data_IF_730973199081
#
_entry.id   IF_730973199081
#
_cell.length_a   1.000
_cell.length_b   1.000
_cell.length_c   1.000
_cell.angle_alpha   90.00
_cell.angle_beta   90.00
_cell.angle_gamma   90.00
#
_symmetry.space_group_name_H-M   'P 1'
#
loop_
_entity.id
_entity.type
_entity.pdbx_description
1 polymer ?
#
# COMPACT_ATOMS: atom_id res chain seq x y z
N UNK A 1 -1.27 23.89 2.37
CA UNK A 1 -0.03 24.63 1.28
C UNK A 1 -1.40 25.28 0.23
N UNK A 2 -1.02 26.52 -0.30
CA UNK A 2 -1.80 27.43 -1.23
C UNK A 2 -1.55 26.39 -2.63
N UNK A 3 -2.81 25.92 -3.54
CA UNK A 3 -2.21 25.61 -4.46
C UNK A 3 -1.88 26.87 -5.68
N UNK A 4 -0.84 26.39 -6.11
CA UNK A 4 0.11 27.28 -7.15
C UNK A 4 -0.70 27.88 -8.41
N UNK A 5 -1.25 28.69 -8.89
CA UNK A 5 -1.73 28.47 -10.06
C UNK A 5 -0.82 28.67 -11.17
N UNK A 6 0.95 28.74 -11.21
CA UNK A 6 1.79 28.51 -12.24
C UNK A 6 1.81 27.20 -12.72
N UNK A 7 1.61 27.02 -13.22
CA UNK A 7 2.01 25.76 -14.58
C UNK A 7 3.41 25.49 -13.67
N UNK A 8 3.38 23.86 -13.74
CA UNK A 8 5.31 23.43 -13.58
C UNK A 8 5.63 22.45 -14.64
N UNK A 9 6.58 22.20 -15.23
CA UNK A 9 6.63 21.50 -16.09
C UNK A 9 7.92 20.46 -15.89
N UNK A 10 7.85 19.03 -15.58
CA UNK A 10 8.46 18.30 -14.80
C UNK A 10 9.15 17.21 -16.39
N UNK A 11 10.30 17.35 -17.43
CA UNK A 11 10.80 16.85 -17.51
C UNK A 11 11.51 15.85 -17.38
N UNK A 12 11.76 14.85 -18.35
CA UNK A 12 12.46 13.48 -17.75
C UNK A 12 13.19 13.03 -19.44
N UNK A 13 14.11 12.08 -19.02
CA UNK A 13 14.01 11.34 -20.00
C UNK A 13 13.66 9.42 -20.75
N UNK A 14 12.82 9.56 -19.50
CA UNK A 14 11.35 8.45 -19.59
C UNK A 14 10.61 8.83 -18.32
N UNK A 15 9.19 8.66 -19.49
CA UNK A 15 8.18 8.68 -18.51
C UNK A 15 7.63 7.39 -18.57
N UNK A 16 7.10 7.25 -17.07
CA UNK A 16 5.85 5.63 -16.97
C UNK A 16 4.25 6.57 -16.50
N UNK A 17 3.58 6.10 -17.21
CA UNK A 17 2.29 6.47 -16.73
C UNK A 17 1.42 5.66 -16.01
N UNK A 18 2.16 4.45 -15.22
CA UNK A 18 1.54 3.79 -14.14
C UNK A 18 0.82 2.43 -15.20
N UNK A 19 0.97 2.52 -16.52
CA UNK A 19 0.26 1.37 -16.95
C UNK A 19 1.17 1.26 -18.13
N UNK A 20 2.07 2.02 -18.60
CA UNK A 20 3.58 1.64 -20.15
C UNK A 20 4.30 3.03 -19.94
N UNK A 21 5.36 2.47 -20.22
CA UNK A 21 6.28 3.89 -20.63
C UNK A 21 6.06 4.19 -22.31
N UNK A 22 6.60 5.75 -22.00
CA UNK A 22 5.91 6.84 -23.13
C UNK A 22 7.15 7.34 -23.30
N UNK A 23 8.33 7.20 -23.04
CA UNK A 23 9.54 7.43 -23.59
C UNK A 23 9.44 8.95 -22.97
N UNK A 24 10.78 9.84 -23.57
CA UNK A 24 11.37 11.10 -23.15
C UNK A 24 10.00 12.32 -23.13
N UNK A 25 9.81 12.77 -22.31
CA UNK A 25 8.59 13.95 -22.42
C UNK A 25 8.71 15.16 -21.51
N UNK A 26 7.66 15.64 -20.95
CA UNK A 26 6.89 16.19 -19.58
C UNK A 26 5.64 16.37 -19.21
N UNK A 27 5.67 16.10 -17.96
CA UNK A 27 4.24 16.64 -17.38
C UNK A 27 4.03 17.62 -16.89
N UNK A 28 2.73 18.33 -17.27
CA UNK A 28 2.41 19.42 -16.93
C UNK A 28 1.59 19.22 -15.69
N UNK A 29 2.02 20.15 -14.56
CA UNK A 29 0.86 20.28 -13.35
C UNK A 29 0.89 21.53 -13.10
N UNK A 30 -0.65 21.74 -12.71
CA UNK A 30 -1.13 23.32 -12.14
C UNK A 30 -1.68 22.75 -11.06
N UNK A 31 -2.25 23.67 -10.05
CA UNK A 31 -3.29 23.82 -8.88
C UNK A 31 -3.60 22.60 -8.23
N UNK A 32 -2.47 21.67 -8.29
CA UNK A 32 -2.42 20.30 -7.84
C UNK A 32 -2.52 19.19 -8.53
N UNK A 33 -2.69 19.32 -9.93
CA UNK A 33 -3.40 18.50 -10.54
C UNK A 33 -2.44 18.30 -11.98
N UNK A 34 -2.45 17.26 -12.73
CA UNK A 34 -1.82 16.94 -13.85
C UNK A 34 -2.75 17.63 -15.02
N UNK A 35 -2.18 18.47 -15.79
CA UNK A 35 -2.73 19.42 -16.92
C UNK A 35 -2.74 18.66 -17.78
N UNK A 36 -1.47 18.06 -18.52
CA UNK A 36 -1.14 17.95 -19.89
C UNK A 36 0.12 16.46 -19.54
N UNK A 37 0.38 15.96 -20.95
CA UNK A 37 1.32 14.95 -20.87
C UNK A 37 2.09 15.59 -22.70
N UNK A 38 3.41 15.81 -22.54
CA UNK A 38 4.05 16.26 -23.75
C UNK A 38 5.11 15.25 -23.90
N UNK A 39 4.72 14.37 -25.14
CA UNK A 39 5.66 13.16 -25.41
C UNK A 39 6.55 13.76 -27.05
N UNK A 40 6.38 15.04 -27.61
CA UNK A 40 6.18 15.85 -29.11
C UNK A 40 7.63 16.13 -28.89
N UNK A 41 8.21 16.82 -27.84
CA UNK A 41 9.75 17.05 -27.82
C UNK A 41 9.22 18.63 -27.80
N UNK A 42 8.22 19.30 -27.89
CA UNK A 42 7.75 20.73 -27.84
C UNK A 42 7.93 21.44 -26.60
N UNK A 43 8.73 22.44 -26.87
CA UNK A 43 8.99 23.43 -25.42
C UNK A 43 7.74 23.26 -24.68
N UNK A 44 8.83 23.99 -23.08
CA UNK A 44 7.27 23.97 -21.88
C UNK A 44 6.84 25.20 -22.43
N UNK A 45 5.23 25.29 -22.13
CA UNK A 45 4.31 26.26 -21.75
C UNK A 45 5.32 27.54 -21.41
N UNK A 46 5.49 28.70 -22.17
CA UNK A 46 5.96 30.44 -21.33
C UNK A 46 5.25 30.48 -20.40
N UNK A 47 6.29 30.78 -19.49
CA UNK A 47 6.02 31.35 -17.93
C UNK A 47 5.70 30.23 -16.94
N UNK A 48 5.83 29.09 -17.52
CA UNK A 48 6.08 27.40 -16.73
C UNK A 48 7.28 27.47 -16.12
N UNK A 49 7.45 27.68 -14.58
CA UNK A 49 8.24 26.59 -13.93
C UNK A 49 9.07 25.08 -14.26
N UNK A 50 10.35 25.18 -14.47
CA UNK A 50 10.72 24.16 -15.48
C UNK A 50 11.30 23.30 -14.03
N UNK A 51 11.33 21.84 -14.14
CA UNK A 51 12.05 20.81 -13.14
C UNK A 51 12.55 20.00 -14.55
N UNK A 52 13.55 19.86 -14.95
CA UNK A 52 14.60 19.02 -15.61
C UNK A 52 15.34 18.34 -15.43
N UNK A 53 15.22 17.16 -15.08
CA UNK A 53 15.55 15.85 -14.56
C UNK A 53 16.60 14.99 -15.74
N UNK A 54 16.77 15.51 -17.07
CA UNK A 54 17.64 15.32 -18.27
C UNK A 54 17.62 13.86 -18.16
N UNK A 55 18.31 13.12 -19.33
CA UNK A 55 18.11 11.66 -19.93
C UNK A 55 18.02 10.26 -19.28
N UNK A 56 18.79 10.56 -18.11
CA UNK A 56 18.66 9.65 -16.68
C UNK A 56 18.18 9.05 -16.23
N UNK A 57 17.09 10.18 -16.19
CA UNK A 57 16.10 9.76 -15.13
C UNK A 57 14.41 9.41 -15.64
N UNK A 58 13.59 8.80 -14.53
CA UNK A 58 12.65 8.32 -14.88
C UNK A 58 11.34 8.94 -14.47
N UNK A 59 10.65 9.66 -14.65
CA UNK A 59 9.52 10.60 -14.00
C UNK A 59 7.63 9.44 -14.24
N UNK A 60 7.63 9.19 -13.26
CA UNK A 60 6.12 8.31 -12.73
C UNK A 60 5.38 8.57 -11.72
N UNK A 61 4.12 8.34 -11.60
CA UNK A 61 3.06 8.14 -10.35
C UNK A 61 4.01 7.65 -8.97
N UNK A 62 3.29 8.46 -8.40
CA UNK A 62 4.21 8.25 -6.47
C UNK A 62 3.40 6.68 -6.24
N UNK A 63 4.70 6.21 -5.90
CA UNK A 63 4.27 4.56 -5.28
C UNK A 63 3.10 4.76 -4.24
N UNK A 64 2.11 3.56 -4.28
CA UNK A 64 1.55 3.17 -3.17
C UNK A 64 1.52 1.55 -2.51
N UNK A 65 1.20 2.04 -1.22
CA UNK A 65 1.17 0.73 -0.43
C UNK A 65 0.36 0.46 0.06
N UNK A 66 -0.25 -0.71 -0.44
CA UNK A 66 -2.08 -0.80 -0.11
C UNK A 66 -1.97 -2.13 1.27
N UNK A 67 -1.23 -1.79 2.10
CA UNK A 67 -1.08 -2.55 3.09
C UNK A 67 -0.05 -2.14 4.49
N UNK A 68 0.25 -1.22 5.41
CA UNK A 68 0.74 -1.34 6.49
C UNK A 68 -0.13 -0.38 7.25
N UNK A 69 1.11 -0.90 8.47
CA UNK A 69 0.36 -0.24 9.97
C UNK A 69 1.31 0.84 10.36
N UNK A 70 0.42 1.95 9.91
CA UNK A 70 1.46 3.35 10.87
C UNK A 70 1.92 3.33 12.24
N UNK A 71 0.96 2.76 12.73
CA UNK A 71 1.44 2.89 14.52
C UNK A 71 2.40 1.95 14.96
N UNK A 72 2.61 0.81 14.45
CA UNK A 72 3.67 -0.38 14.16
C UNK A 72 4.85 0.21 14.04
N UNK A 73 5.74 0.02 14.84
CA UNK A 73 7.41 0.74 14.76
C UNK A 73 8.05 -0.13 14.39
N UNK A 74 8.30 -1.22 13.55
CA UNK A 74 8.90 -2.09 12.81
C UNK A 74 10.22 -2.71 14.06
N UNK A 75 9.65 -2.21 15.00
CA UNK A 75 10.81 -3.15 16.80
C UNK A 75 10.17 -4.84 16.11
N UNK A 76 11.04 -5.62 17.30
CA UNK A 76 10.75 -6.98 17.88
C UNK A 76 9.81 -7.20 18.40
N UNK A 77 9.06 -5.31 18.85
CA UNK A 77 8.09 -5.51 20.38
C UNK A 77 6.97 -4.42 19.39
N UNK A 78 6.89 -4.64 18.47
CA UNK A 78 5.90 -4.00 17.74
C UNK A 78 4.62 -3.94 18.48
N UNK A 79 3.94 -4.73 18.49
CA UNK A 79 2.72 -5.53 18.97
C UNK A 79 2.35 -5.25 20.60
N UNK A 80 3.66 -5.54 21.02
CA UNK A 80 3.61 -5.13 22.45
C UNK A 80 3.23 -3.29 22.78
N UNK A 81 4.47 -2.86 22.26
CA UNK A 81 4.30 -1.23 22.34
C UNK A 81 3.11 -0.67 21.94
N UNK A 82 2.60 -0.93 20.94
CA UNK A 82 0.88 -0.38 20.61
C UNK A 82 -0.19 -0.87 21.46
N UNK A 83 0.10 -1.90 22.19
CA UNK A 83 -0.82 -2.18 23.19
C UNK A 83 -0.74 -0.72 24.86
N UNK A 84 0.30 -0.68 24.78
CA UNK A 84 0.60 0.01 26.06
C UNK A 84 0.74 1.11 25.91
N UNK A 85 1.09 1.86 24.83
CA UNK A 85 1.62 2.95 24.42
C UNK A 85 0.37 4.05 24.60
N UNK A 86 0.83 5.45 24.94
CA UNK A 86 0.03 6.26 24.77
C UNK A 86 -0.08 6.87 23.74
N UNK A 87 -1.04 7.22 23.00
CA UNK A 87 -1.87 7.77 21.58
C UNK A 87 -1.34 8.87 21.51
N UNK A 88 -0.46 9.72 21.91
CA UNK A 88 0.63 10.63 21.68
C UNK A 88 1.90 10.13 21.09
N UNK A 89 1.93 9.33 21.81
CA UNK A 89 3.57 8.89 21.37
C UNK A 89 3.03 8.11 20.36
N UNK A 90 2.32 7.18 19.74
CA UNK A 90 1.77 6.98 18.88
C UNK A 90 1.65 7.96 17.38
N UNK A 91 0.63 8.79 17.79
CA UNK A 91 0.29 9.87 16.30
C UNK A 91 1.75 10.40 16.30
N UNK A 92 2.49 10.30 17.07
CA UNK A 92 4.43 10.51 16.82
C UNK A 92 5.13 10.07 15.71
N UNK A 93 4.87 8.61 16.30
CA UNK A 93 5.48 7.68 15.78
C UNK A 93 5.15 7.48 14.23
N UNK A 94 3.71 7.70 14.40
CA UNK A 94 2.89 7.44 12.99
C UNK A 94 3.11 8.41 12.11
N UNK A 95 3.61 9.72 12.32
CA UNK A 95 3.96 10.88 11.28
C UNK A 95 5.24 10.41 10.94
N UNK A 96 6.58 10.23 12.33
CA UNK A 96 7.08 9.74 11.15
C UNK A 96 7.57 8.73 10.37
N UNK A 97 6.62 7.46 10.57
CA UNK A 97 6.43 6.48 9.65
C UNK A 97 5.91 7.27 8.14
N UNK A 98 4.88 7.89 8.38
CA UNK A 98 4.63 8.69 7.04
C UNK A 98 5.86 9.07 6.50
N UNK A 99 6.62 10.20 7.26
CA UNK A 99 8.02 11.18 6.27
C UNK A 99 8.71 9.86 5.70
N UNK A 100 8.82 8.68 6.57
CA UNK A 100 9.87 7.81 5.81
C UNK A 100 9.07 7.13 4.83
N UNK A 101 7.71 7.06 4.34
CA UNK A 101 7.23 6.17 3.53
C UNK A 101 7.16 7.46 2.30
N UNK A 102 6.92 8.56 2.55
CA UNK A 102 7.16 9.80 1.36
C UNK A 102 9.02 9.83 1.09
N UNK A 103 9.75 9.99 1.58
CA UNK A 103 10.96 10.16 1.08
C UNK A 103 11.25 8.81 0.49
N UNK A 104 10.79 7.66 0.27
CA UNK A 104 10.87 6.61 -0.49
C UNK A 104 10.15 6.62 -1.46
N UNK A 105 9.35 7.62 -2.11
CA UNK A 105 8.41 7.84 -3.00
C UNK A 105 7.19 7.33 -2.85
N UNK A 106 6.60 6.57 -1.66
CA UNK A 106 5.03 6.53 -1.45
C UNK A 106 4.44 7.21 -0.92
N UNK A 107 3.69 7.68 -1.84
CA UNK A 107 2.70 9.17 -2.28
C UNK A 107 1.44 8.55 -1.52
N UNK A 108 0.97 7.30 -1.36
CA UNK A 108 -0.13 6.80 -0.99
C UNK A 108 -0.20 5.79 -0.17
N UNK A 109 -0.25 5.52 1.43
CA UNK A 109 -0.43 4.11 1.94
C UNK A 109 -2.24 3.89 2.39
N UNK A 110 -2.39 2.44 2.74
CA UNK A 110 -3.41 2.02 3.07
C UNK A 110 -3.25 1.16 4.35
N UNK A 111 -3.72 2.19 5.65
CA UNK A 111 -3.60 1.72 6.57
C UNK A 111 -4.61 0.65 7.12
N UNK A 112 -3.97 -0.94 7.40
CA UNK A 112 -5.07 -1.55 7.62
C UNK A 112 -5.28 -2.04 8.98
N UNK A 113 -4.93 -1.12 10.06
CA UNK A 113 -5.11 -1.19 11.34
C UNK A 113 -4.73 -0.55 12.18
N UNK A 114 -4.90 0.01 13.04
CA UNK A 114 -4.49 1.10 14.38
C UNK A 114 -5.82 0.83 15.26
N UNK A 115 -5.20 1.42 16.29
CA UNK A 115 -5.73 1.41 17.60
C UNK A 115 -6.68 3.25 17.38
N UNK A 116 -7.61 3.05 18.12
CA UNK A 116 -8.85 4.20 17.99
C UNK A 116 -8.88 5.00 17.36
N UNK A 117 -8.74 4.99 15.64
CA UNK A 117 -8.79 5.30 14.88
C UNK A 117 -7.79 6.57 14.77
N UNK A 118 -6.38 6.35 15.04
CA UNK A 118 -5.18 7.14 15.20
C UNK A 118 -4.83 7.36 13.95
N UNK A 119 -5.19 6.50 12.82
CA UNK A 119 -4.84 7.10 11.17
C UNK A 119 -5.86 8.33 11.05
N UNK A 120 -7.16 8.08 11.29
CA UNK A 120 -7.87 9.27 10.78
C UNK A 120 -7.34 10.73 11.59
N UNK A 121 -6.97 10.66 12.75
CA UNK A 121 -6.82 11.68 13.97
C UNK A 121 -5.42 12.29 12.68
N UNK A 122 -4.22 11.47 12.60
CA UNK A 122 -3.44 11.77 11.92
C UNK A 122 -3.32 12.59 10.27
N UNK A 123 -4.23 12.28 9.84
CA UNK A 123 -4.55 12.69 8.67
C UNK A 123 -5.28 13.96 8.75
N UNK A 124 -6.12 14.29 9.61
CA UNK A 124 -5.99 15.67 9.93
C UNK A 124 -5.20 16.47 10.24
N UNK A 125 -4.77 15.92 11.06
CA UNK A 125 -3.68 17.23 12.23
C UNK A 125 -2.17 16.97 10.54
N UNK A 126 -1.86 16.17 9.91
CA UNK A 126 -1.57 16.61 8.76
C UNK A 126 -1.44 17.68 7.46
N UNK A 127 -2.86 17.35 7.40
CA UNK A 127 -3.87 18.40 6.54
C UNK A 127 -3.69 19.78 7.21
N UNK A 128 -4.51 20.14 8.63
CA UNK A 128 -4.42 21.03 9.33
C UNK A 128 -3.00 22.47 9.65
N UNK A 129 -1.92 21.28 9.58
CA UNK A 129 -0.79 21.84 9.80
C UNK A 129 0.21 21.75 8.43
N UNK A 130 -0.16 21.45 7.29
CA UNK A 130 0.14 21.27 5.93
C UNK A 130 1.55 20.55 5.84
N UNK A 131 1.35 20.07 6.91
CA UNK A 131 2.46 18.99 6.73
C UNK A 131 2.62 17.77 5.38
N UNK A 132 3.80 17.88 4.43
CA UNK A 132 3.97 16.68 3.67
C UNK A 132 3.82 15.42 3.98
N UNK A 133 3.09 14.80 3.46
CA UNK A 133 2.54 13.40 4.11
C UNK A 133 1.91 12.40 2.87
N UNK A 134 2.37 11.33 2.49
CA UNK A 134 1.55 10.15 1.90
C UNK A 134 -0.47 10.24 1.78
N UNK A 135 -1.02 10.21 1.01
CA UNK A 135 -2.50 10.18 1.39
C UNK A 135 -2.88 8.83 2.17
N UNK A 136 -3.49 8.95 3.61
CA UNK A 136 -3.83 7.97 4.29
C UNK A 136 -5.27 7.11 3.99
N UNK A 137 -5.29 6.16 3.34
CA UNK A 137 -6.39 5.88 3.13
C UNK A 137 -6.38 4.51 4.68
N UNK A 138 -7.94 4.75 5.08
CA UNK A 138 -7.81 4.19 7.19
C UNK A 138 -8.59 3.52 7.02
N UNK A 139 -8.86 2.20 7.29
CA UNK A 139 -9.71 1.58 8.11
C UNK A 139 -9.60 1.70 9.95
N UNK A 140 -9.16 2.03 10.30
CA UNK A 140 -9.41 2.15 11.66
C UNK A 140 -8.89 0.44 12.35
N UNK A 141 -9.43 0.50 13.72
CA UNK A 141 -9.76 -0.52 14.22
C UNK A 141 -9.74 -2.00 13.85
N UNK A 142 -9.27 -3.20 13.29
CA UNK A 142 -9.57 -3.63 12.42
C UNK A 142 -10.37 -4.90 12.67
N UNK A 143 -11.43 -5.16 12.27
CA UNK A 143 -12.29 -5.95 12.62
C UNK A 143 -12.15 -7.57 13.09
N UNK A 144 -11.95 -8.05 14.27
CA UNK A 144 -12.07 -9.49 14.58
C UNK A 144 -12.55 -9.99 15.95
N UNK A 145 -12.68 -11.21 15.99
CA UNK A 145 -13.70 -12.05 17.21
C UNK A 145 -13.06 -11.54 18.40
N UNK A 146 -13.85 -11.73 19.83
CA UNK A 146 -13.66 -11.45 20.69
C UNK A 146 -12.05 -12.52 21.40
N UNK A 147 -10.90 -11.93 21.41
CA UNK A 147 -9.42 -12.08 22.14
C UNK A 147 -9.00 -12.65 20.29
N UNK A 148 -10.06 -12.39 18.98
CA UNK A 148 -9.11 -12.97 17.89
C UNK A 148 -7.61 -12.38 17.66
N UNK A 149 -7.25 -12.08 16.59
CA UNK A 149 -6.19 -11.88 15.86
C UNK A 149 -6.53 -10.03 15.88
N UNK A 150 -5.30 -9.49 16.66
CA UNK A 150 -4.68 -7.97 16.35
C UNK A 150 -5.99 -7.43 17.18
N UNK A 151 -6.80 -8.35 18.43
CA UNK A 151 -7.86 -7.61 18.94
C UNK A 151 -7.38 -6.67 19.85
N UNK A 152 -5.86 -6.76 20.45
CA UNK A 152 -5.43 -5.07 21.05
C UNK A 152 -5.34 -3.97 20.40
N UNK A 153 -6.00 -4.08 18.97
CA UNK A 153 -6.24 -3.12 18.50
C UNK A 153 -7.61 -2.24 19.05
N UNK A 154 -8.72 -3.12 19.60
CA UNK A 154 -9.77 -2.71 20.22
C UNK A 154 -11.03 -2.59 19.16
N UNK A 155 -11.03 -3.75 17.80
CA UNK A 155 -11.78 -3.92 16.72
C UNK A 155 -12.50 -4.97 16.95
N UNK A 156 -12.66 -5.72 18.22
CA UNK A 156 -13.60 -6.84 18.57
C UNK A 156 -15.24 -6.59 18.34
N UNK A 157 -16.31 -7.38 17.67
CA UNK A 157 -17.09 -7.42 17.36
C UNK A 157 -17.50 -8.93 17.11
N UNK A 158 -18.84 -9.23 17.58
CA UNK A 158 -19.04 -10.84 17.16
C UNK A 158 -20.77 -10.50 17.41
N UNK A 159 -21.26 -12.02 16.05
CA UNK A 159 -23.26 -11.54 16.15
C UNK A 159 -23.19 -10.26 15.04
N UNK A 160 -24.46 -10.37 14.63
CA UNK A 160 -25.14 -9.19 13.67
C UNK A 160 -25.51 -7.85 14.35
N UNK A 161 -25.46 -7.77 15.41
CA UNK A 161 -25.62 -6.31 15.99
C UNK A 161 -24.51 -5.84 16.31
N UNK A 162 -23.52 -6.78 16.98
CA UNK A 162 -22.35 -5.76 16.93
C UNK A 162 -21.88 -5.59 15.66
N UNK A 163 -21.56 -6.53 14.49
CA UNK A 163 -20.75 -6.34 13.43
C UNK A 163 -21.46 -5.24 12.56
N UNK A 164 -22.88 -4.92 12.62
CA UNK A 164 -23.69 -3.94 12.00
C UNK A 164 -23.10 -2.63 12.81
N UNK A 165 -23.19 -2.94 14.14
CA UNK A 165 -22.67 -1.39 14.93
C UNK A 165 -21.40 -1.16 14.40
N UNK A 166 -20.26 -2.06 14.37
CA UNK A 166 -19.05 -1.37 14.54
C UNK A 166 -18.80 -1.38 12.83
N UNK A 167 -18.93 -1.81 11.50
CA UNK A 167 -19.15 -1.16 9.81
C UNK A 167 -19.94 0.35 10.70
N UNK A 168 -20.99 0.58 10.32
CA UNK A 168 -21.47 1.69 10.62
C UNK A 168 -20.72 2.80 11.93
N UNK A 169 -19.56 2.24 12.88
CA UNK A 169 -19.18 3.59 13.17
C UNK A 169 -17.66 3.75 12.71
N UNK A 170 -17.45 2.71 11.80
CA UNK A 170 -16.31 2.66 10.54
C UNK A 170 -16.54 4.18 9.57
N UNK A 171 -17.62 3.92 8.96
CA UNK A 171 -18.78 4.99 7.92
C UNK A 171 -18.50 6.19 8.82
N UNK A 172 -19.13 6.36 9.69
CA UNK A 172 -20.10 7.30 10.42
C UNK A 172 -18.46 8.19 10.66
N UNK A 173 -16.96 7.51 11.20
CA UNK A 173 -15.76 7.99 11.40
C UNK A 173 -15.06 8.60 10.16
N UNK A 174 -15.56 8.12 9.18
CA UNK A 174 -14.70 8.85 7.93
C UNK A 174 -13.01 7.64 7.41
N UNK A 175 -13.54 6.33 7.81
CA UNK A 175 -12.92 5.39 7.28
C UNK A 175 -12.90 5.01 5.64
N UNK A 176 -12.14 4.50 5.07
CA UNK A 176 -12.25 4.56 4.27
C UNK A 176 -12.72 3.16 3.11
N UNK A 177 -11.64 1.82 4.64
CA UNK A 177 -12.15 0.45 4.01
C UNK A 177 -12.47 0.05 5.37
N UNK A 178 -13.26 -1.32 4.96
CA UNK A 178 -13.55 -2.37 6.40
C UNK A 178 -12.33 -3.40 6.53
N UNK A 179 -11.41 -3.35 7.40
CA UNK A 179 -10.50 -4.66 7.77
C UNK A 179 -11.27 -5.40 8.34
N UNK A 180 -10.73 -6.55 8.08
CA UNK A 180 -11.44 -7.93 8.66
C UNK A 180 -10.32 -9.02 8.60
N UNK A 181 -10.65 -9.15 10.23
CA UNK A 181 -9.69 -10.56 10.27
C UNK A 181 -10.30 -12.09 10.13
N UNK A 182 -10.34 -12.48 9.35
CA UNK A 182 -10.96 -13.82 8.65
C UNK A 182 -10.35 -14.99 8.96
N UNK A 183 -9.03 -14.79 9.12
CA UNK A 183 -7.79 -15.77 9.52
C UNK A 183 -7.50 -15.54 10.83
N UNK A 184 -7.01 -16.26 11.50
CA UNK A 184 -6.30 -16.02 12.99
C UNK A 184 -4.62 -15.33 12.20
N UNK A 185 -3.74 -15.11 13.00
CA UNK A 185 -2.24 -14.84 13.07
C UNK A 185 -1.46 -15.35 13.03
N UNK A 186 -0.19 -14.68 13.07
CA UNK A 186 1.06 -15.27 13.54
C UNK A 186 1.76 -14.32 15.04
N UNK A 187 1.34 -13.07 15.27
CA UNK A 187 1.90 -12.05 16.34
C UNK A 187 0.41 -11.82 17.11
N UNK A 188 0.02 -12.88 17.23
CA UNK A 188 -1.29 -12.78 18.32
C UNK A 188 -0.75 -13.82 19.34
N UNK A 189 -0.64 -14.04 20.91
CA UNK A 189 -0.23 -15.10 21.36
C UNK A 189 -2.04 -16.25 21.17
N UNK A 190 -1.74 -17.06 21.31
CA UNK A 190 -3.37 -17.90 21.05
C UNK A 190 -3.97 -17.80 19.81
N UNK A 191 -3.35 -17.08 19.10
CA UNK A 191 -3.45 -17.14 17.36
C UNK A 191 -3.12 -18.23 16.56
N UNK A 192 -3.89 -18.89 15.04
CA UNK A 192 -3.10 -19.35 14.73
C UNK A 192 -3.62 -19.49 12.87
N UNK A 193 -2.55 -18.99 12.20
CA UNK A 193 -2.76 -18.74 10.71
C UNK A 193 -3.61 -19.36 9.81
N UNK A 194 -4.26 -20.71 10.20
CA UNK A 194 -4.65 -21.64 9.65
C UNK A 194 -6.30 -21.76 10.28
N UNK A 195 -6.77 -20.98 11.20
CA UNK A 195 -8.39 -21.02 11.90
C UNK A 195 -8.62 -19.88 11.46
N UNK A 196 -10.24 -20.26 10.94
CA UNK A 196 -10.41 -18.87 11.01
C UNK A 196 -12.00 -18.33 12.19
N UNK A 197 -11.87 -17.08 11.97
CA UNK A 197 -12.39 -16.31 13.17
C UNK A 197 -13.75 -16.22 12.58
N UNK A 198 -14.29 -15.76 11.42
CA UNK A 198 -15.79 -15.44 11.49
C UNK A 198 -16.16 -16.51 10.19
N UNK A 199 -17.65 -16.76 10.49
CA UNK A 199 -18.53 -17.33 9.67
C UNK A 199 -18.76 -16.93 8.38
N UNK A 200 -19.42 -18.15 7.27
CA UNK A 200 -19.73 -16.83 5.84
C UNK A 200 -20.77 -16.30 6.18
N UNK A 201 -21.75 -16.32 7.54
CA UNK A 201 -22.89 -15.44 7.34
C UNK A 201 -22.38 -14.24 8.20
N UNK A 202 -21.21 -14.20 8.62
CA UNK A 202 -20.91 -12.73 9.45
C UNK A 202 -20.12 -12.27 8.36
N UNK A 203 -19.26 -12.72 7.80
CA UNK A 203 -18.68 -12.53 6.55
C UNK A 203 -19.48 -11.51 5.14
N UNK A 204 -20.11 -11.96 4.98
CA UNK A 204 -21.74 -11.97 4.19
C UNK A 204 -22.42 -10.35 4.63
N UNK A 205 -22.63 -10.49 6.00
CA UNK A 205 -23.38 -9.51 6.52
C UNK A 205 -22.24 -8.38 6.76
N UNK A 206 -20.79 -8.48 7.19
CA UNK A 206 -20.11 -7.31 6.89
C UNK A 206 -19.81 -6.81 5.55
N UNK A 207 -19.61 -7.64 4.43
CA UNK A 207 -19.58 -6.63 3.39
C UNK A 207 -20.85 -6.29 2.75
N UNK A 208 -22.29 -6.60 3.10
CA UNK A 208 -23.10 -6.16 2.63
C UNK A 208 -23.63 -4.28 3.81
N UNK A 209 -22.89 -4.98 4.70
CA UNK A 209 -22.83 -3.31 5.90
C UNK A 209 -22.06 -2.25 5.52
N UNK A 210 -20.85 -2.95 4.87
CA UNK A 210 -19.79 -2.47 4.04
C UNK A 210 -20.64 -1.31 3.00
N UNK A 211 -20.76 -2.63 1.82
CA UNK A 211 -21.65 -2.02 0.80
C UNK A 211 -22.24 -0.74 0.63
N UNK A 212 -23.34 -0.85 1.43
CA UNK A 212 -24.51 0.11 2.14
C UNK A 212 -24.05 1.40 2.34
N UNK A 213 -22.84 1.28 3.04
CA UNK A 213 -21.95 2.63 3.70
C UNK A 213 -21.10 3.10 2.27
N UNK A 214 -20.87 2.72 1.58
CA UNK A 214 -19.47 2.99 0.29
C UNK A 214 -18.38 2.27 0.48
N UNK A 215 -18.13 1.43 1.10
CA UNK A 215 -16.78 1.89 1.97
C UNK A 215 -16.46 0.02 1.29
N UNK A 216 -15.19 0.43 0.70
CA UNK A 216 -14.32 -1.08 0.62
C UNK A 216 -14.20 -2.09 1.68
N UNK A 217 -13.66 -3.46 1.58
CA UNK A 217 -14.10 -4.35 2.27
C UNK A 217 -12.06 -5.33 2.39
N UNK A 218 -11.75 -5.43 3.21
CA UNK A 218 -10.02 -5.99 2.85
C UNK A 218 -10.10 -7.59 4.04
N UNK A 219 -9.86 -8.24 3.56
CA UNK A 219 -9.67 -9.75 3.97
C UNK A 219 -8.18 -10.24 4.55
N UNK A 220 -8.00 -10.01 6.00
CA UNK A 220 -6.93 -10.68 6.76
C UNK A 220 -6.59 -12.15 6.03
N UNK A 221 -6.53 -13.15 5.20
CA UNK A 221 -6.43 -14.37 4.92
C UNK A 221 -5.35 -14.83 4.86
N UNK A 222 -5.21 -15.78 5.92
CA UNK A 222 -4.26 -16.70 5.84
C UNK A 222 -4.45 -18.90 5.21
N UNK A 223 -5.80 -18.62 6.10
CA UNK A 223 -6.25 -19.93 6.07
C UNK A 223 -6.97 -20.36 4.89
N UNK A 224 -6.90 -21.48 4.12
CA UNK A 224 -7.11 -21.76 2.91
C UNK A 224 -9.05 -21.82 2.78
N UNK A 225 -9.41 -22.50 4.02
CA UNK A 225 -11.04 -21.67 3.92
C UNK A 225 -11.61 -20.56 4.30
N UNK A 226 -10.55 -19.66 5.10
CA UNK A 226 -11.30 -18.21 5.06
C UNK A 226 -10.39 -17.08 3.99
N UNK A 227 -9.68 -18.29 3.09
CA UNK A 227 -9.64 -17.48 1.29
C UNK A 227 -10.77 -17.65 0.77
N UNK A 228 -10.98 -18.95 0.71
CA UNK A 228 -12.49 -19.49 -0.06
C UNK A 228 -14.03 -18.83 0.65
N UNK A 229 -14.43 -18.44 1.96
CA UNK A 229 -14.51 -17.52 2.53
C UNK A 229 -14.97 -16.39 1.97
N UNK A 230 -13.98 -15.46 2.30
CA UNK A 230 -13.97 -14.07 1.87
C UNK A 230 -14.23 -13.89 0.41
N UNK A 231 -13.90 -14.87 -0.55
CA UNK A 231 -14.22 -14.86 -1.83
C UNK A 231 -15.61 -14.93 -2.15
N UNK A 232 -16.54 -15.74 -1.19
CA UNK A 232 -17.54 -16.37 -1.76
C UNK A 232 -18.56 -14.93 -0.99
N UNK A 233 -18.10 -14.36 0.20
CA UNK A 233 -18.53 -13.52 0.99
C UNK A 233 -18.37 -12.07 -0.12
N UNK A 234 -17.32 -12.23 -0.96
CA UNK A 234 -17.24 -10.76 -1.92
C UNK A 234 -16.31 -9.89 -1.24
N UNK A 235 -15.46 -9.83 -0.45
CA UNK A 235 -14.27 -8.65 -0.59
C UNK A 235 -13.69 -8.28 -1.57
N UNK A 236 -13.41 -7.04 -1.55
CA UNK A 236 -12.56 -6.17 -2.49
C UNK A 236 -11.39 -6.64 -2.86
N UNK A 237 -10.95 -6.72 -1.36
CA UNK A 237 -9.39 -7.16 -1.23
C UNK A 237 -9.08 -8.38 -0.35
N UNK A 238 -8.13 -8.94 -0.51
CA UNK A 238 -7.20 -10.59 0.17
C UNK A 238 -6.20 -10.09 0.18
N UNK A 239 -5.51 -9.90 1.81
CA UNK A 239 -4.34 -9.70 2.41
C UNK A 239 -4.21 -11.07 2.26
N UNK A 240 -2.10 -11.16 2.34
CA UNK A 240 -1.18 -11.97 2.13
C UNK A 240 -1.60 -13.36 1.47
N UNK A 241 -2.92 -13.90 1.28
CA UNK A 241 -3.01 -14.94 0.96
C UNK A 241 -2.31 -16.41 0.75
N UNK A 242 -1.84 -16.93 1.94
CA UNK A 242 -0.11 -17.13 2.02
C UNK A 242 -0.60 -18.91 2.37
N UNK A 243 -2.49 -19.40 1.78
CA UNK A 243 -2.88 -20.94 1.67
C UNK A 243 -2.38 -22.14 3.01
N UNK A 244 -2.21 -21.22 4.28
CA UNK A 244 -2.10 -22.24 5.52
C UNK A 244 -3.14 -23.42 5.56
N UNK A 245 -2.64 -24.10 6.09
CA UNK A 245 -3.77 -25.67 6.59
C UNK A 245 -3.17 -25.80 8.41
N UNK A 246 -3.83 -26.84 8.84
CA UNK A 246 -3.05 -27.03 10.11
C UNK A 246 -1.80 -28.27 10.07
N UNK A 247 -1.77 -28.49 8.79
CA UNK A 247 -0.61 -29.10 8.17
C UNK A 247 0.67 -28.86 7.31
N UNK A 248 0.38 -27.20 6.73
CA UNK A 248 1.44 -26.61 6.03
C UNK A 248 1.10 -26.13 5.22
N UNK A 249 1.16 -25.63 4.14
CA UNK A 249 0.80 -24.71 3.43
C UNK A 249 0.12 -25.35 1.79
N UNK A 250 -1.30 -25.51 1.75
CA UNK A 250 -1.54 -26.43 0.48
C UNK A 250 -1.29 -25.18 -0.83
N UNK A 251 -1.37 -26.27 -2.10
CA UNK A 251 -0.97 -26.19 -3.23
C UNK A 251 -2.31 -26.06 -4.19
N UNK A 252 -3.18 -25.17 -4.21
CA UNK A 252 -4.75 -25.42 -4.73
C UNK A 252 -4.58 -24.97 -6.45
N UNK A 253 -4.75 -25.04 -7.13
CA UNK A 253 -4.55 -24.56 -8.15
C UNK A 253 -6.22 -24.04 -8.78
N UNK A 254 -7.24 -24.91 -8.34
CA UNK A 254 -8.24 -24.45 -8.15
C UNK A 254 -8.59 -23.16 -7.65
N UNK A 255 -8.36 -23.01 -6.79
CA UNK A 255 -8.24 -21.97 -5.93
C UNK A 255 -7.72 -20.84 -6.74
N UNK A 256 -7.00 -20.92 -6.41
CA UNK A 256 -5.44 -20.06 -7.58
C UNK A 256 -6.70 -19.27 -8.66
N UNK A 257 -7.18 -20.29 -9.64
CA UNK A 257 -7.73 -20.08 -11.00
C UNK A 257 -9.25 -19.29 -10.22
N UNK A 258 -9.75 -19.66 -9.03
CA UNK A 258 -11.12 -19.08 -8.78
C UNK A 258 -10.55 -17.26 -8.39
N UNK A 259 -9.96 -17.44 -7.41
CA UNK A 259 -8.68 -15.70 -7.18
C UNK A 259 -8.88 -15.25 -8.54
N UNK A 260 -8.17 -15.46 -9.34
CA UNK A 260 -7.76 -14.84 -10.64
C UNK A 260 -8.92 -14.27 -11.43
N UNK A 261 -9.80 -15.10 -11.16
CA UNK A 261 -11.24 -14.77 -12.17
C UNK A 261 -12.34 -14.52 -11.35
N UNK A 262 -12.18 -14.19 -9.66
CA UNK A 262 -12.95 -13.21 -9.37
C UNK A 262 -12.81 -11.30 -9.21
N UNK A 263 -12.00 -11.23 -9.67
CA UNK A 263 -11.68 -9.75 -10.01
C UNK A 263 -11.62 -9.11 -8.91
N UNK A 264 -11.49 -10.01 -7.93
CA UNK A 264 -10.54 -9.45 -5.92
C UNK A 264 -9.24 -9.28 -6.53
N UNK A 265 -9.20 -8.20 -5.28
CA UNK A 265 -7.83 -7.62 -4.99
C UNK A 265 -6.85 -8.63 -4.58
N UNK A 266 -5.42 -8.96 -4.85
CA UNK A 266 -4.47 -10.22 -4.04
C UNK A 266 -3.23 -9.00 -3.79
N UNK A 267 -3.65 -8.93 -2.44
CA UNK A 267 -2.65 -7.96 -2.01
C UNK A 267 -1.55 -8.33 -1.26
N UNK A 268 -0.60 -9.01 -2.07
CA UNK A 268 0.64 -9.56 -1.84
C UNK A 268 1.87 -9.10 -0.46
N UNK A 269 1.90 -9.35 0.74
CA UNK A 269 2.93 -8.52 1.94
C UNK A 269 4.35 -9.34 1.98
N UNK A 270 4.65 -9.34 0.75
CA UNK A 270 6.60 -9.82 0.34
C UNK A 270 7.12 -8.76 0.52
N UNK A 271 8.13 -8.78 0.49
CA UNK A 271 9.58 -7.74 0.65
C UNK A 271 9.90 -7.52 2.07
N UNK A 272 11.24 -7.99 2.48
CA UNK A 272 12.19 -7.31 3.50
C UNK A 272 13.21 -6.77 3.36
N UNK A 273 13.45 -5.70 4.06
CA UNK A 273 15.07 -5.39 4.48
C UNK A 273 16.05 -6.29 4.43
N UNK A 274 16.94 -6.89 3.94
CA UNK A 274 18.12 -7.31 3.50
C UNK A 274 18.71 -7.63 5.17
N UNK A 275 19.40 -8.56 5.55
CA UNK A 275 20.07 -9.04 6.76
C UNK A 275 18.90 -8.31 8.15
N UNK A 276 17.66 -7.88 8.05
CA UNK A 276 17.04 -7.25 8.66
C UNK A 276 16.49 -8.62 10.30
N UNK A 277 16.73 -9.41 10.25
CA UNK A 277 15.94 -10.49 10.92
C UNK A 277 15.20 -11.77 9.70
N UNK A 278 14.86 -12.73 10.67
CA UNK A 278 13.52 -13.89 10.00
C UNK A 278 12.43 -13.61 10.61
N UNK A 279 11.36 -13.62 9.57
CA UNK A 279 10.06 -13.72 9.50
C UNK A 279 9.75 -14.25 11.02
N UNK A 280 8.35 -14.19 11.24
CA UNK A 280 8.04 -15.63 12.71
C UNK A 280 8.06 -16.53 12.00
N UNK A 281 8.44 -17.92 12.91
CA UNK A 281 8.24 -19.13 12.45
C UNK A 281 7.64 -19.44 11.63
N UNK A 282 6.51 -19.38 12.01
CA UNK A 282 4.89 -20.09 11.02
C UNK A 282 5.49 -19.82 9.83
N UNK A 283 5.96 -18.23 9.31
CA UNK A 283 6.23 -17.87 8.31
C UNK A 283 7.72 -18.26 7.57
N UNK A 284 8.66 -18.41 8.48
CA UNK A 284 10.11 -18.60 7.83
C UNK A 284 9.91 -20.32 7.80
N UNK A 285 9.70 -21.32 8.37
CA UNK A 285 9.32 -22.47 7.78
C UNK A 285 8.62 -22.75 6.44
N UNK A 286 7.72 -21.61 6.18
CA UNK A 286 6.72 -22.59 5.17
C UNK A 286 6.72 -21.51 3.91
N UNK A 287 8.39 -20.57 3.86
CA UNK A 287 8.19 -18.87 3.31
C UNK A 287 8.51 -19.65 1.53
N UNK A 288 9.29 -20.61 1.19
CA UNK A 288 9.42 -21.41 -0.02
C UNK A 288 8.32 -21.91 -0.76
N UNK A 289 7.11 -22.67 -0.17
CA UNK A 289 5.87 -22.95 -0.67
C UNK A 289 4.36 -21.92 -0.51
N UNK A 290 5.36 -20.46 0.27
CA UNK A 290 4.27 -19.29 0.36
C UNK A 290 4.58 -18.55 -1.14
N UNK A 291 5.98 -18.50 -1.42
CA UNK A 291 6.36 -17.61 -2.63
C UNK A 291 5.84 -18.58 -3.75
N UNK A 292 6.06 -19.69 -4.32
CA UNK A 292 5.51 -20.51 -4.97
C UNK A 292 3.95 -20.47 -5.30
N UNK A 293 2.74 -20.54 -4.28
CA UNK A 293 1.86 -19.91 -4.51
C UNK A 293 1.59 -18.56 -5.08
N UNK A 294 2.44 -17.58 -4.32
CA UNK A 294 2.62 -16.00 -4.94
C UNK A 294 3.05 -16.13 -6.20
N UNK A 295 3.88 -16.52 -6.75
CA UNK A 295 4.11 -17.10 -7.93
C UNK A 295 3.16 -17.39 -9.12
N UNK A 296 2.34 -18.14 -8.38
CA UNK A 296 1.43 -19.08 -9.46
C UNK A 296 0.12 -18.09 -10.01
N UNK A 297 -0.17 -17.19 -8.49
CA UNK A 297 -1.29 -16.16 -8.36
C UNK A 297 -0.84 -14.95 -9.33
N UNK A 298 0.32 -14.31 -9.80
CA UNK A 298 1.33 -13.58 -10.53
C UNK A 298 0.79 -14.49 -12.22
N UNK A 299 1.37 -15.84 -12.22
CA UNK A 299 1.23 -16.15 -13.42
C UNK A 299 -0.58 -16.58 -13.88
N UNK A 300 -1.13 -16.95 -12.98
CA UNK A 300 -2.22 -17.25 -13.33
C UNK A 300 -3.62 -15.31 -13.79
N UNK A 301 -2.91 -14.37 -13.55
CA UNK A 301 -3.25 -13.55 -13.71
C UNK A 301 -4.26 -12.15 -12.69
N UNK A 302 -4.13 -12.90 -11.71
CA UNK A 302 -4.57 -12.55 -10.69
C UNK A 302 -4.09 -11.01 -10.19
N UNK A 303 -5.26 -10.32 -9.81
CA UNK A 303 -5.49 -8.69 -9.83
C UNK A 303 -4.21 -8.40 -8.36
N UNK A 304 -2.92 -8.60 -8.65
CA UNK A 304 -1.70 -8.48 -7.62
C UNK A 304 -1.83 -6.67 -7.57
N UNK A 305 -1.55 -6.70 -5.92
CA UNK A 305 -1.08 -5.53 -5.57
C UNK A 305 0.00 -5.57 -4.57
N UNK A 306 0.75 -4.82 -4.19
CA UNK A 306 1.53 -4.77 -3.42
C UNK A 306 1.56 -3.85 -2.05
N UNK A 307 1.85 -4.65 -0.70
CA UNK A 307 1.02 -4.53 0.74
C UNK A 307 2.09 -5.03 1.16
N UNK A 308 2.63 -4.02 1.88
CA UNK A 308 4.51 -4.43 2.56
C UNK A 308 3.69 -5.02 3.82
N UNK A 309 2.70 -4.68 4.38
CA UNK A 309 2.88 -5.17 5.88
C UNK A 309 3.80 -4.20 6.83
N UNK A 310 4.10 -2.77 6.05
CA UNK A 310 5.03 -2.18 6.96
C UNK A 310 4.79 -1.71 8.84
N UNK A 311 5.82 -1.67 9.24
CA UNK A 311 5.84 -1.54 10.99
C UNK A 311 5.60 -2.79 11.83
N UNK A 312 4.96 -4.04 11.01
CA UNK A 312 5.06 -5.12 12.00
C UNK A 312 6.32 -5.77 12.63
N UNK A 313 7.65 -5.73 11.78
CA UNK A 313 9.03 -6.25 12.34
C UNK A 313 10.11 -5.87 11.77
N UNK A 314 10.95 -5.76 12.62
CA UNK A 314 12.61 -5.10 11.99
C UNK A 314 12.82 -5.20 10.12
N UNK A 315 12.00 -6.14 9.64
CA UNK A 315 12.39 -6.61 8.44
C UNK A 315 11.30 -5.35 7.66
N UNK A 316 10.74 -4.89 8.09
CA UNK A 316 9.12 -4.03 7.24
C UNK A 316 9.29 -2.83 7.99
N UNK A 317 10.51 -1.93 7.72
CA UNK A 317 10.25 -0.40 7.85
C UNK A 317 9.50 -0.07 6.96
N UNK A 318 8.97 1.47 6.99
CA UNK A 318 7.82 2.28 5.94
C UNK A 318 8.35 2.41 4.90
N UNK A 319 9.36 2.50 4.84
CA UNK A 319 10.62 2.42 3.40
C UNK A 319 10.59 1.33 2.58
N UNK A 320 9.70 0.15 3.14
CA UNK A 320 10.59 -1.22 2.61
C UNK A 320 9.60 -1.44 0.92
N UNK A 321 8.50 -0.87 0.57
CA UNK A 321 8.34 -1.25 -0.50
C UNK A 321 9.13 -1.39 -2.06
N UNK A 322 9.78 -0.63 -2.08
CA UNK A 322 11.37 -1.01 -3.06
C UNK A 322 11.49 -2.12 -2.89
N UNK A 323 11.83 -2.56 -1.77
CA UNK A 323 12.25 -4.24 -1.46
C UNK A 323 11.49 -5.25 -1.76
N UNK A 324 9.72 -4.72 -1.94
CA UNK A 324 8.60 -6.21 -2.09
C UNK A 324 8.72 -5.66 -3.71
N UNK A 325 9.14 -4.52 -4.51
CA UNK A 325 9.17 -4.49 -5.68
C UNK A 325 9.82 -5.71 -6.64
N UNK A 326 11.35 -5.59 -5.94
CA UNK A 326 12.30 -6.13 -6.24
C UNK A 326 11.89 -8.14 -5.97
N UNK A 327 11.10 -8.00 -4.95
CA UNK A 327 10.59 -9.69 -4.15
C UNK A 327 9.39 -10.14 -5.53
N UNK A 328 9.12 -8.81 -6.16
CA UNK A 328 7.72 -9.36 -6.99
C UNK A 328 8.01 -9.96 -8.35
N UNK A 329 9.23 -8.69 -9.23
CA UNK A 329 10.09 -9.60 -10.02
C UNK A 329 10.39 -10.69 -10.28
N UNK A 330 11.07 -10.97 -8.88
CA UNK A 330 12.38 -12.47 -7.90
C UNK A 330 10.87 -13.82 -8.94
N UNK A 331 9.81 -13.58 -8.33
CA UNK A 331 8.67 -14.05 -8.39
C UNK A 331 8.31 -14.57 -9.98
N UNK A 332 8.71 -13.66 -11.14
CA UNK A 332 8.62 -13.89 -12.12
C UNK A 332 8.02 -12.99 -12.98
N UNK A 333 6.94 -11.84 -12.33
CA UNK A 333 5.98 -10.36 -12.68
C UNK A 333 7.24 -10.00 -13.81
N UNK A 334 6.70 -9.47 -14.78
CA UNK A 334 7.77 -8.37 -15.28
C UNK A 334 7.53 -6.86 -14.77
N UNK A 335 8.81 -6.17 -15.05
CA UNK A 335 8.99 -4.96 -14.32
C UNK A 335 7.74 -3.82 -14.13
N UNK A 336 7.19 -4.08 -15.87
CA UNK A 336 6.62 -2.83 -16.19
C UNK A 336 4.91 -3.48 -15.58
N UNK A 337 4.75 -4.75 -14.90
CA UNK A 337 3.23 -4.92 -14.29
C UNK A 337 3.91 -5.06 -12.89
N UNK A 338 4.80 -4.93 -12.46
CA UNK A 338 5.35 -4.79 -11.09
C UNK A 338 5.15 -3.44 -10.72
N UNK A 339 5.77 -2.58 -11.47
CA UNK A 339 5.23 -0.99 -11.91
C UNK A 339 3.89 -0.56 -11.70
N UNK A 340 3.07 -1.03 -12.49
CA UNK A 340 1.55 -1.65 -12.44
C UNK A 340 0.90 -1.78 -10.94
N UNK A 341 1.21 -2.92 -10.13
CA UNK A 341 0.52 -3.18 -9.25
C UNK A 341 0.87 -2.06 -8.05
N UNK A 342 1.77 -0.98 -8.05
CA UNK A 342 2.22 -0.01 -6.76
C UNK A 342 1.82 1.37 -7.43
N UNK A 343 1.02 1.55 -8.93
CA UNK A 343 0.37 2.53 -9.33
C UNK A 343 -0.95 2.56 -9.57
N UNK A 344 -1.32 1.80 -10.95
CA UNK A 344 -2.43 2.12 -11.53
C UNK A 344 -2.93 1.40 -10.71
N UNK A 345 -3.15 -0.28 -10.81
CA UNK A 345 -3.83 -1.39 -10.11
C UNK A 345 -4.02 -1.28 -7.92
N UNK A 346 -2.74 -0.49 -7.77
CA UNK A 346 -2.69 -0.10 -6.13
C UNK A 346 -3.64 1.25 -6.25
N UNK A 347 -3.92 2.10 -6.71
CA UNK A 347 -5.15 3.26 -6.90
C UNK A 347 -6.69 2.51 -7.10
N UNK A 348 -6.47 1.78 -7.95
CA UNK A 348 -7.99 0.83 -8.24
C UNK A 348 -8.43 -0.02 -6.94
N UNK A 349 -7.83 -0.38 -6.19
CA UNK A 349 -7.75 -1.04 -4.89
C UNK A 349 -7.55 -0.41 -3.96
N UNK A 350 -7.48 1.07 -3.98
CA UNK A 350 -7.60 1.84 -2.84
C UNK A 350 -8.66 2.84 -3.16
N UNK A 351 -9.13 2.92 -3.58
CA UNK A 351 -10.84 3.03 -4.39
C UNK A 351 -10.38 4.32 -4.56
N UNK A 352 -9.09 4.83 -5.23
CA UNK A 352 -8.53 6.26 -6.04
C UNK A 352 -8.53 6.08 -7.43
N UNK A 353 -9.02 5.45 -8.25
CA UNK A 353 -9.02 5.21 -9.59
C UNK A 353 -9.53 6.59 -10.32
N UNK A 354 -8.79 7.01 -11.33
CA UNK A 354 -8.81 8.49 -12.02
C UNK A 354 -8.34 9.54 -10.94
N UNK A 355 -7.83 8.92 -10.04
CA UNK A 355 -7.58 10.87 -9.03
C UNK A 355 -5.45 10.22 -9.17
N UNK A 356 -5.57 8.91 -8.45
CA UNK A 356 -3.74 8.60 -8.56
C UNK A 356 -3.55 7.66 -9.38
N UNK A 357 -2.67 6.81 -8.99
CA UNK A 357 -1.59 5.79 -9.99
C UNK A 357 -1.47 5.94 -11.55
N UNK A 358 -1.99 7.23 -11.94
CA UNK A 358 -1.51 7.47 -13.44
C UNK A 358 -1.06 9.07 -13.54
N UNK A 359 -0.64 8.95 -14.72
CA UNK A 359 0.15 9.90 -15.29
C UNK A 359 -0.83 10.31 -16.47
N UNK A 360 -2.10 11.23 -15.74
CA UNK A 360 -3.32 11.09 -16.74
C UNK A 360 -3.82 12.75 -16.33
N UNK A 361 -4.22 13.59 -17.28
CA UNK A 361 -4.92 15.12 -16.92
C UNK A 361 -5.94 14.70 -15.92
N UNK A 362 -6.09 15.86 -15.28
CA UNK A 362 -6.95 15.57 -14.36
C UNK A 362 -6.62 15.03 -12.92
N UNK A 363 -5.96 13.62 -13.00
CA UNK A 363 -5.06 13.26 -11.86
C UNK A 363 -4.46 14.00 -10.75
N UNK A 364 -4.14 14.00 -9.51
CA UNK A 364 -3.56 14.63 -8.46
C UNK A 364 -1.79 14.47 -9.33
N UNK A 365 -0.97 15.41 -9.23
CA UNK A 365 0.03 15.64 -9.12
C UNK A 365 0.81 14.70 -8.39
N UNK A 366 0.78 13.64 -7.72
CA UNK A 366 1.88 13.13 -6.89
C UNK A 366 2.70 12.52 -8.01
N UNK A 367 4.00 12.45 -7.87
CA UNK A 367 4.83 11.78 -8.90
C UNK A 367 6.16 12.00 -7.87
N UNK A 368 7.06 10.95 -8.82
CA UNK A 368 8.41 10.52 -8.03
C UNK A 368 9.24 10.46 -9.21
N UNK A 369 10.44 11.10 -9.17
CA UNK A 369 11.80 11.54 -9.96
C UNK A 369 12.74 10.26 -9.56
N UNK A 370 13.22 9.50 -10.46
CA UNK A 370 13.88 7.98 -10.06
C UNK A 370 15.00 8.32 -11.10
N UNK A 371 16.56 7.96 -10.33
CA UNK A 371 17.57 8.10 -11.35
C UNK A 371 17.53 6.40 -11.81
N UNK A 372 17.68 6.51 -12.76
CA UNK A 372 17.76 5.44 -14.04
C UNK A 372 16.12 4.70 -14.60
N UNK A 373 16.29 3.63 -14.77
CA UNK A 373 15.21 2.87 -15.40
C UNK A 373 14.45 1.89 -15.03
N UNK A 374 13.35 2.16 -13.83
CA UNK A 374 12.78 0.83 -13.32
C UNK A 374 12.46 0.07 -14.40
N UNK A 375 12.04 0.09 -15.32
CA UNK A 375 11.54 -0.93 -16.61
C UNK A 375 12.70 -2.07 -17.18
N UNK A 376 14.26 -1.17 -16.71
CA UNK A 376 15.09 -2.34 -17.32
C UNK A 376 15.67 -2.91 -16.40
N UNK A 377 15.94 -1.88 -15.06
CA UNK A 377 16.19 -2.54 -13.92
C UNK A 377 15.48 -2.22 -12.54
N UNK A 378 14.74 -3.20 -12.30
CA UNK A 378 13.43 -2.89 -10.78
C UNK A 378 14.30 -2.14 -9.48
N UNK A 379 15.80 -2.07 -9.35
CA UNK A 379 16.05 -2.36 -8.36
C UNK A 379 16.40 0.02 -8.54
N UNK A 380 16.70 0.14 -9.60
CA UNK A 380 16.16 1.47 -10.18
C UNK A 380 15.43 2.30 -8.95
N UNK A 381 13.84 1.49 -8.11
CA UNK A 381 12.62 2.14 -7.76
C UNK A 381 13.78 2.55 -6.14
N UNK A 382 14.70 2.38 -5.53
CA UNK A 382 15.54 2.90 -4.43
C UNK A 382 15.96 4.27 -4.67
N UNK A 383 16.15 4.61 -5.79
CA UNK A 383 16.90 5.89 -6.79
C UNK A 383 16.27 7.41 -6.70
N UNK A 384 15.05 7.37 -5.67
CA UNK A 384 14.24 8.33 -5.64
C UNK A 384 15.35 10.05 -5.72
N UNK A 385 15.01 10.40 -6.60
CA UNK A 385 15.72 11.83 -6.21
C UNK A 385 14.61 13.38 -5.80
N UNK A 386 13.44 12.84 -6.09
CA UNK A 386 12.54 14.41 -6.07
C UNK A 386 10.82 13.00 -5.73
N UNK A 387 9.95 13.70 -4.85
CA UNK A 387 8.77 13.85 -4.65
C UNK A 387 8.33 14.75 -4.83
N UNK A 388 6.86 14.40 -5.48
CA UNK A 388 5.90 15.64 -5.76
C UNK A 388 4.96 15.15 -4.91
N UNK A 389 4.06 16.06 -4.30
CA UNK A 389 2.90 15.69 -3.38
C UNK A 389 2.17 16.87 -3.89
N UNK A 390 0.98 16.74 -4.43
CA UNK A 390 0.05 17.84 -4.74
C UNK A 390 0.41 19.05 -5.37
N UNK A 391 1.27 17.90 -6.36
CA UNK A 391 2.13 19.41 -7.57
C UNK A 391 3.53 20.08 -6.37
N UNK A 392 3.64 19.52 -5.35
CA UNK A 392 4.60 20.46 -4.72
C UNK A 392 5.74 19.43 -4.76
N UNK A 393 7.00 19.61 -4.91
CA UNK A 393 8.20 19.16 -4.43
C UNK A 393 8.41 19.35 -3.34
N UNK A 394 8.04 18.22 -2.22
CA UNK A 394 8.58 18.02 -0.86
C UNK A 394 9.68 16.90 -0.67
N UNK A 395 10.36 16.43 -1.73
CA UNK A 395 11.69 15.97 -1.42
C UNK A 395 12.57 16.35 -2.80
N UNK A 396 13.64 16.66 -2.67
CA UNK A 396 14.57 17.02 -3.39
C UNK A 396 16.01 16.69 -3.02
N UNK A 397 16.46 16.25 -3.90
CA UNK A 397 17.81 15.37 -3.36
C UNK A 397 18.94 15.73 -4.64
N UNK A 398 18.52 16.41 -5.77
CA UNK A 398 19.47 16.83 -6.88
C UNK A 398 20.70 17.49 -6.24
N UNK A 399 20.59 18.41 -5.25
CA UNK A 399 21.20 19.45 -4.29
C UNK A 399 22.67 18.10 -3.58
N UNK A 400 22.50 16.92 -3.71
CA UNK A 400 23.31 16.30 -2.77
C UNK A 400 24.38 16.00 -3.77
N UNK A 401 24.37 15.99 -4.79
CA UNK A 401 25.29 15.12 -5.82
C UNK A 401 26.16 16.35 -5.78
N UNK A 402 26.40 17.14 -6.25
CA UNK A 402 26.82 17.88 -6.46
C UNK A 402 28.35 18.00 -5.76
N UNK A 403 27.90 18.19 -4.53
CA UNK A 403 28.66 18.87 -3.01
C UNK A 403 29.48 17.81 -2.86
N UNK A 404 29.17 16.40 -3.17
CA UNK A 404 30.31 15.26 -3.01
C UNK A 404 31.21 14.75 -4.68
N UNK A 405 31.07 15.86 -5.40
CA UNK A 405 32.15 15.81 -6.67
C UNK A 405 33.60 17.13 -6.44
N UNK A 406 33.19 17.84 -5.55
CA UNK A 406 34.56 18.77 -5.95
C UNK A 406 35.35 18.69 -4.18
N UNK A 407 35.04 17.81 -3.74
CA UNK A 407 35.97 17.12 -2.31
C UNK A 407 37.10 16.30 -2.43
#
# INVERSE_FOLDING_TARGET
MTRSSQILAIRAGSLFDGERALGPGMVLTQSGLITGIDTSGAPPPADSLIHDFGDGVTVMPGLIDCHVHLSLDASPQAMANVAVEDDDVLLRRMELASTRALHAGITTVRDLGDRRFLSLRLRDQLTQNSIPAPRIVAAGPPLTTHGGHLAVMGGEAEGADELKAAVHMRAMRGCDVVKVMVSGGATTPGSRPHDAQYGQKDLHLIVDQACKHGLRTAAHVHAVTSIVDALEAGFDSLEHVTFFTAYGVASDQHLIEQISQSGTFVSLTIGSVPDSGKPPPAIAQRLEQIRANAARLCSAGAKVVLGTDAGLSPGKPHDVLPYALEALVDLGMPPDRALHAVTAVAADACDLHGLKGRLAPGAEADLIAISGDPLKDISAVHNVVAVYRDGHLVVDRRLKTETSMTA
#
